data_IF_567515338712
#
_entry.id   IF_567515338712
#
_cell.length_a   1.000
_cell.length_b   1.000
_cell.length_c   1.000
_cell.angle_alpha   90.00
_cell.angle_beta   90.00
_cell.angle_gamma   90.00
#
_symmetry.space_group_name_H-M   'P 1'
#
loop_
_entity.id
_entity.type
_entity.pdbx_description
1 polymer ?
#
# COMPACT_ATOMS: atom_id res chain seq x y z
N UNK A 1 -20.78 -8.57 4.38
CA UNK A 1 -19.37 -8.39 3.60
C UNK A 1 -19.87 -7.96 2.05
N UNK A 2 -19.24 -6.79 1.49
CA UNK A 2 -19.61 -6.72 0.16
C UNK A 2 -18.55 -7.81 -0.44
N UNK A 3 -19.30 -7.88 -1.65
CA UNK A 3 -18.05 -8.81 -2.68
C UNK A 3 -17.66 -8.22 -3.76
N UNK A 4 -16.24 -7.68 -3.46
CA UNK A 4 -16.00 -6.92 -4.52
C UNK A 4 -15.12 -7.54 -5.61
N UNK A 5 -14.94 -9.32 -5.42
CA UNK A 5 -14.25 -9.80 -6.28
C UNK A 5 -15.24 -10.96 -6.49
N UNK A 6 -16.66 -10.71 -7.44
CA UNK A 6 -17.47 -11.78 -7.27
C UNK A 6 -17.44 -13.22 -8.40
N UNK A 7 -17.90 -13.82 -7.99
CA UNK A 7 -17.19 -14.92 -8.88
C UNK A 7 -15.87 -15.54 -8.93
N UNK A 8 -14.96 -14.84 -8.32
CA UNK A 8 -13.67 -15.27 -7.93
C UNK A 8 -13.46 -16.03 -6.73
N UNK A 9 -12.93 -17.45 -6.94
CA UNK A 9 -12.86 -18.04 -5.14
C UNK A 9 -11.58 -17.71 -5.37
N UNK A 10 -11.21 -19.00 -3.75
CA UNK A 10 -9.46 -18.65 -3.67
C UNK A 10 -8.56 -19.32 -4.62
N UNK A 11 -7.41 -18.75 -4.83
CA UNK A 11 -6.47 -19.23 -5.73
C UNK A 11 -5.93 -20.11 -5.98
N UNK A 12 -5.82 -21.03 -5.88
CA UNK A 12 -5.25 -22.92 -5.28
C UNK A 12 -3.91 -22.75 -5.94
N UNK A 13 -2.50 -23.46 -5.58
CA UNK A 13 -1.86 -24.02 -5.87
C UNK A 13 -1.83 -25.29 -7.05
N UNK A 14 -1.35 -25.81 -8.21
CA UNK A 14 -2.28 -26.41 -9.01
C UNK A 14 -1.22 -27.05 -10.16
N UNK A 15 -0.02 -26.77 -9.73
CA UNK A 15 0.93 -27.09 -10.32
C UNK A 15 1.33 -26.76 -11.95
N UNK A 16 2.32 -26.76 -12.87
CA UNK A 16 3.03 -26.46 -13.70
C UNK A 16 2.33 -26.77 -14.52
N UNK A 17 1.14 -27.78 -14.70
CA UNK A 17 0.59 -28.33 -16.04
C UNK A 17 -0.85 -28.12 -16.38
N UNK A 18 -1.18 -27.77 -14.78
CA UNK A 18 -2.35 -26.90 -15.04
C UNK A 18 -2.92 -26.09 -16.09
N UNK A 19 -4.04 -25.96 -16.74
CA UNK A 19 -4.89 -25.58 -17.24
C UNK A 19 -5.81 -24.24 -16.99
N UNK A 20 -6.02 -24.02 -15.78
CA UNK A 20 -6.83 -23.20 -15.05
C UNK A 20 -6.03 -21.79 -14.92
N UNK A 21 -6.71 -20.93 -15.44
CA UNK A 21 -5.92 -19.89 -15.33
C UNK A 21 -6.16 -19.09 -14.47
N UNK A 22 -6.67 -19.06 -13.60
CA UNK A 22 -6.69 -18.79 -12.09
C UNK A 22 -5.76 -19.82 -10.56
N UNK A 23 -4.93 -20.28 -11.17
CA UNK A 23 -4.13 -21.04 -10.27
C UNK A 23 -2.86 -20.75 -10.13
N UNK A 24 -2.32 -20.89 -9.21
CA UNK A 24 -0.48 -20.61 -9.13
C UNK A 24 -0.07 -22.11 -9.41
N UNK A 25 0.58 -21.92 -10.67
CA UNK A 25 1.72 -22.95 -11.27
C UNK A 25 3.04 -23.19 -10.56
N UNK A 26 3.65 -22.22 -10.62
CA UNK A 26 5.19 -22.48 -9.85
C UNK A 26 5.50 -22.41 -8.23
N UNK A 27 4.78 -21.06 -7.09
CA UNK A 27 4.60 -20.54 -6.37
C UNK A 27 3.97 -22.32 -5.34
N UNK A 28 4.33 -23.28 -4.79
CA UNK A 28 3.96 -24.00 -3.48
C UNK A 28 3.89 -23.42 -1.91
N UNK A 29 3.49 -23.00 -1.79
CA UNK A 29 3.63 -22.32 -0.28
C UNK A 29 3.67 -23.03 0.64
N UNK A 30 3.15 -24.36 0.14
CA UNK A 30 3.80 -25.56 1.60
C UNK A 30 4.73 -26.56 1.31
N UNK A 31 5.56 -26.21 0.01
CA UNK A 31 6.95 -26.64 -0.18
C UNK A 31 7.53 -26.44 0.89
N UNK A 32 8.34 -27.61 1.59
CA UNK A 32 9.44 -27.68 2.38
C UNK A 32 10.91 -27.16 1.70
N UNK A 33 10.88 -26.33 1.96
CA UNK A 33 12.90 -26.03 1.45
C UNK A 33 13.71 -25.64 2.92
N UNK A 34 14.72 -26.52 2.90
CA UNK A 34 15.53 -26.37 4.50
C UNK A 34 15.03 -26.62 5.18
N UNK A 35 13.82 -27.04 5.53
CA UNK A 35 12.81 -27.51 7.26
C UNK A 35 12.38 -26.64 7.23
N UNK A 36 11.86 -25.60 6.18
CA UNK A 36 10.84 -24.49 6.30
C UNK A 36 9.73 -24.52 5.03
N UNK A 37 8.10 -24.60 5.15
CA UNK A 37 7.08 -23.70 3.84
C UNK A 37 7.96 -22.82 3.34
N UNK A 38 7.70 -22.71 2.14
CA UNK A 38 8.01 -21.38 1.07
C UNK A 38 7.05 -20.46 1.41
N UNK A 39 6.20 -20.24 2.53
CA UNK A 39 5.29 -19.50 2.75
C UNK A 39 6.13 -18.66 4.24
N UNK A 40 6.97 -19.22 5.09
CA UNK A 40 7.62 -18.86 5.51
C UNK A 40 8.53 -17.99 5.45
N UNK A 41 9.55 -18.61 4.39
CA UNK A 41 10.36 -17.94 3.61
C UNK A 41 10.37 -16.90 2.87
N UNK A 42 9.21 -17.06 1.66
CA UNK A 42 9.01 -15.63 1.27
C UNK A 42 7.46 -15.35 1.54
N UNK A 43 7.65 -14.06 2.11
CA UNK A 43 6.49 -12.96 2.25
C UNK A 43 6.31 -12.28 1.41
N UNK A 44 5.30 -12.75 0.42
CA UNK A 44 4.44 -11.60 -0.43
C UNK A 44 4.06 -10.48 0.75
N UNK A 45 3.33 -9.55 -0.14
CA UNK A 45 2.88 -8.54 0.24
C UNK A 45 1.90 -7.62 -0.22
N UNK A 46 0.63 -7.69 -0.57
CA UNK A 46 0.05 -6.71 -1.28
C UNK A 46 0.54 -5.22 -1.02
N UNK A 47 0.76 -4.64 -2.40
CA UNK A 47 1.38 -3.26 -2.77
C UNK A 47 0.24 -2.12 -2.08
N UNK A 48 -0.21 -1.58 -1.55
CA UNK A 48 -1.99 -0.73 -1.63
C UNK A 48 -1.85 0.02 -2.71
N UNK A 49 -1.07 0.92 -3.18
CA UNK A 49 -0.17 2.04 -4.15
C UNK A 49 -1.01 1.26 -5.63
N UNK A 50 -0.37 0.31 -5.72
CA UNK A 50 -0.79 -0.31 -6.85
C UNK A 50 -1.87 -1.29 -7.15
N UNK A 51 -1.85 -1.77 -6.10
CA UNK A 51 -3.19 -2.58 -6.20
C UNK A 51 -4.30 -2.02 -6.10
N UNK A 52 -4.62 -1.19 -4.91
CA UNK A 52 -5.80 -0.45 -4.08
C UNK A 52 -5.97 0.62 -4.88
N UNK A 53 -5.01 1.31 -5.61
CA UNK A 53 -4.90 3.16 -5.76
C UNK A 53 -4.55 3.23 -7.46
N UNK A 54 -3.95 2.14 -7.70
CA UNK A 54 -3.22 2.79 -9.02
C UNK A 54 -4.68 2.47 -10.24
N UNK A 55 -5.09 3.33 -10.73
CA UNK A 55 -6.11 3.59 -11.97
C UNK A 55 -5.77 3.41 -13.09
N UNK A 56 -4.35 3.12 -13.26
CA UNK A 56 -3.96 2.69 -14.75
C UNK A 56 -3.28 4.27 -15.36
N UNK A 57 -3.44 5.38 -14.82
CA UNK A 57 -3.15 6.76 -15.55
C UNK A 57 -1.39 6.42 -15.34
N UNK A 58 -1.12 7.07 -16.43
CA UNK A 58 0.45 6.78 -16.66
C UNK A 58 0.97 8.52 -17.64
N UNK A 59 1.79 7.99 -18.53
CA UNK A 59 2.47 9.50 -19.31
C UNK A 59 1.45 9.34 -20.09
N UNK A 60 0.61 8.40 -20.74
CA UNK A 60 0.07 8.41 -22.04
C UNK A 60 -1.37 8.40 -21.76
N UNK A 61 -1.81 9.02 -20.96
CA UNK A 61 -3.48 8.88 -20.45
C UNK A 61 -3.83 8.60 -19.40
N UNK A 62 -5.31 9.17 -19.03
CA UNK A 62 -5.66 9.37 -17.67
C UNK A 62 -6.23 7.73 -17.72
N UNK A 63 -6.70 7.39 -15.68
CA UNK A 63 -7.01 6.33 -15.54
C UNK A 63 -8.35 5.32 -16.42
N UNK A 64 -7.90 3.89 -16.63
CA UNK A 64 -8.71 3.31 -17.23
C UNK A 64 -9.46 1.99 -16.02
N UNK A 65 -9.61 2.65 -15.12
CA UNK A 65 -10.30 1.44 -13.93
C UNK A 65 -10.66 2.14 -12.73
N UNK A 66 -12.02 1.81 -12.65
CA UNK A 66 -12.42 2.55 -11.52
C UNK A 66 -11.84 2.05 -9.72
N UNK A 67 -11.39 3.14 -9.33
CA UNK A 67 -11.01 2.55 -8.24
C UNK A 67 -11.55 3.62 -6.96
N UNK A 68 -13.03 3.72 -7.00
CA UNK A 68 -13.95 4.25 -5.97
C UNK A 68 -14.07 3.53 -4.92
N UNK A 69 -14.23 2.01 -5.17
CA UNK A 69 -14.85 0.94 -4.52
C UNK A 69 -16.19 1.28 -4.44
N UNK A 70 -16.94 1.71 -5.16
CA UNK A 70 -18.56 2.14 -4.91
C UNK A 70 -18.93 3.22 -4.19
N UNK A 71 -17.67 4.16 -4.04
CA UNK A 71 -17.75 4.86 -2.78
C UNK A 71 -17.57 6.21 -3.34
N UNK A 72 -18.19 7.77 -2.74
CA UNK A 72 -17.89 8.76 -3.77
C UNK A 72 -17.26 9.74 -2.61
N UNK A 73 -17.45 9.38 -1.38
CA UNK A 73 -17.43 10.07 -0.05
C UNK A 73 -16.04 9.27 0.13
N UNK A 74 -14.82 10.38 1.01
CA UNK A 74 -13.17 9.40 0.52
C UNK A 74 -13.06 9.13 2.33
N UNK A 75 -13.88 8.95 2.94
CA UNK A 75 -13.27 8.01 4.18
C UNK A 75 -14.03 6.70 3.64
N UNK A 76 -15.50 6.75 3.81
CA UNK A 76 -16.18 5.51 3.14
C UNK A 76 -15.40 5.06 1.99
N UNK A 77 -14.69 5.77 0.98
CA UNK A 77 -14.01 5.04 -0.04
C UNK A 77 -12.92 4.14 0.57
N UNK A 78 -11.88 5.35 1.72
CA UNK A 78 -10.39 4.45 2.46
C UNK A 78 -11.32 3.29 3.15
N UNK A 79 -12.21 3.13 3.86
CA UNK A 79 -12.84 1.69 4.44
C UNK A 79 -13.10 0.41 3.03
N UNK A 80 -13.98 1.01 2.39
CA UNK A 80 -14.34 0.25 1.43
C UNK A 80 -13.24 -0.31 0.62
N UNK A 81 -11.94 0.32 -0.09
CA UNK A 81 -10.80 -0.22 -0.22
C UNK A 81 -10.11 -1.30 0.97
N UNK A 82 -9.83 -0.88 2.19
CA UNK A 82 -9.73 -1.87 3.23
C UNK A 82 -10.14 -3.41 2.55
N UNK A 83 -11.63 -3.38 3.13
CA UNK A 83 -12.29 -4.12 2.79
C UNK A 83 -12.14 -5.39 1.44
N UNK A 84 -12.05 -4.33 0.44
CA UNK A 84 -11.62 -5.36 -0.84
C UNK A 84 -10.27 -5.50 -0.82
N UNK A 85 -9.19 -4.99 -0.46
CA UNK A 85 -7.48 -5.32 0.20
C UNK A 85 -7.60 -6.61 1.07
N UNK A 86 -8.15 -6.54 1.63
CA UNK A 86 -8.30 -7.97 2.81
C UNK A 86 -9.06 -8.69 2.12
N UNK A 87 -10.45 -9.28 0.97
CA UNK A 87 -11.06 -9.80 0.36
C UNK A 87 -9.90 -10.26 -1.07
N UNK A 88 -9.37 -9.47 -1.74
CA UNK A 88 -8.27 -10.04 -2.47
C UNK A 88 -6.79 -10.92 -2.39
N UNK A 89 -6.68 -10.24 -0.53
CA UNK A 89 -5.51 -10.86 0.01
C UNK A 89 -5.93 -12.25 0.78
N UNK A 90 -7.32 -12.91 0.98
CA UNK A 90 -7.41 -14.05 1.17
C UNK A 90 -8.02 -14.86 -0.10
N UNK A 91 -8.37 -14.18 -0.77
CA UNK A 91 -8.03 -15.06 -2.68
C UNK A 91 -7.14 -15.61 -2.93
N UNK A 92 -6.12 -14.72 -2.40
CA UNK A 92 -4.30 -14.69 -3.07
C UNK A 92 -3.80 -15.60 -2.35
N UNK A 93 -4.39 -15.71 -0.83
CA UNK A 93 -3.47 -16.41 -0.52
C UNK A 93 -2.56 -15.40 0.02
N UNK A 94 -2.12 -14.32 0.57
CA UNK A 94 -1.04 -13.12 0.90
C UNK A 94 -1.17 -12.40 2.01
N UNK A 95 -0.26 -13.24 3.04
CA UNK A 95 -0.38 -12.77 4.26
C UNK A 95 -0.11 -10.75 4.74
N UNK A 96 0.74 -10.75 3.96
CA UNK A 96 1.34 -9.21 4.32
C UNK A 96 0.79 -8.32 3.31
N UNK A 97 0.71 -6.96 3.81
CA UNK A 97 0.57 -5.79 2.64
C UNK A 97 1.38 -4.78 3.34
N UNK A 98 1.51 -3.69 2.52
CA UNK A 98 2.51 -2.45 2.83
C UNK A 98 1.49 -1.00 1.96
N UNK A 99 1.92 -0.38 2.90
CA UNK A 99 0.76 0.93 2.02
C UNK A 99 1.84 2.28 2.79
N UNK A 100 1.28 3.55 1.68
CA UNK A 100 2.07 4.52 2.09
C UNK A 100 0.78 5.65 2.77
N UNK A 101 1.19 6.10 3.42
CA UNK A 101 0.05 6.82 4.64
C UNK A 101 -1.45 7.34 3.87
N UNK A 102 -0.76 8.18 2.36
CA UNK A 102 -2.19 9.26 1.68
C UNK A 102 -2.41 7.73 0.62
N UNK A 103 -2.12 6.68 0.77
CA UNK A 103 -2.90 5.47 -0.27
C UNK A 103 -3.85 5.18 1.15
N UNK A 104 -3.34 4.99 2.34
CA UNK A 104 -5.00 4.56 3.16
C UNK A 104 -6.02 5.33 3.00
N UNK A 105 -5.17 7.03 3.69
CA UNK A 105 -6.59 8.09 3.39
C UNK A 105 -5.99 8.89 3.12
N UNK A 106 -6.34 9.77 2.18
CA UNK A 106 -6.24 11.34 1.29
C UNK A 106 -5.73 12.34 1.76
N UNK A 107 -5.06 13.20 1.69
CA UNK A 107 -5.06 14.17 2.15
C UNK A 107 -6.10 15.36 2.54
N UNK A 108 -6.14 15.92 3.48
CA UNK A 108 -7.61 17.14 3.31
C UNK A 108 -7.54 18.77 4.06
N UNK A 109 -8.32 19.50 4.59
CA UNK A 109 -7.79 20.71 4.72
C UNK A 109 -6.95 21.12 5.80
N UNK A 110 -6.78 20.65 6.51
CA UNK A 110 -5.63 20.40 7.51
C UNK A 110 -4.25 19.05 7.90
N UNK A 111 -3.23 19.23 8.17
CA UNK A 111 -2.64 18.47 8.48
C UNK A 111 -3.59 17.21 10.43
N UNK A 112 -4.09 18.30 10.90
CA UNK A 112 -4.91 17.62 12.19
C UNK A 112 -5.13 16.92 11.77
N UNK A 113 -6.74 17.16 11.02
CA UNK A 113 -7.92 16.65 9.91
C UNK A 113 -7.41 15.27 9.14
N UNK A 114 -6.57 15.33 8.54
CA UNK A 114 -5.45 14.52 7.80
C UNK A 114 -5.10 13.36 8.48
N UNK A 115 -4.40 13.69 9.69
CA UNK A 115 -4.27 12.82 10.58
C UNK A 115 -5.54 12.09 11.55
N UNK A 116 -6.27 12.99 11.90
CA UNK A 116 -7.83 12.49 12.37
C UNK A 116 -8.60 11.07 11.63
N UNK A 117 -8.75 11.69 10.25
CA UNK A 117 -8.72 10.39 9.35
C UNK A 117 -7.88 8.89 9.38
N UNK A 118 -6.76 9.15 9.19
CA UNK A 118 -5.48 8.32 8.98
C UNK A 118 -6.03 7.21 9.67
N UNK A 119 -6.12 7.97 11.45
CA UNK A 119 -6.41 7.42 12.77
C UNK A 119 -7.63 6.42 12.44
N UNK A 120 -8.61 6.54 12.23
CA UNK A 120 -9.40 6.34 11.79
C UNK A 120 -9.47 4.91 10.58
N UNK A 121 -9.18 5.38 9.37
CA UNK A 121 -8.59 3.87 9.28
C UNK A 121 -7.67 3.03 9.56
N UNK A 122 -6.67 3.32 9.94
CA UNK A 122 -5.91 2.75 11.29
C UNK A 122 -6.31 1.89 11.69
N UNK A 123 -7.43 2.15 12.57
CA UNK A 123 -8.34 1.58 13.65
C UNK A 123 -9.07 0.10 13.19
N UNK A 124 -9.57 0.69 11.72
CA UNK A 124 -9.73 -0.14 10.99
C UNK A 124 -9.64 -1.22 10.59
N UNK A 125 -8.10 -1.37 10.07
CA UNK A 125 -7.40 -2.02 9.86
C UNK A 125 -6.63 -3.11 10.63
N UNK A 126 -6.62 -2.66 12.17
CA UNK A 126 -6.43 -3.38 13.35
C UNK A 126 -7.42 -4.01 13.74
N UNK A 127 -8.54 -4.04 13.57
CA UNK A 127 -10.02 -5.12 13.39
C UNK A 127 -9.80 -6.12 12.66
N UNK A 128 -9.61 -5.38 11.16
CA UNK A 128 -9.59 -6.30 9.80
C UNK A 128 -8.23 -7.30 10.14
N UNK A 129 -7.09 -6.47 10.92
CA UNK A 129 -5.87 -7.99 11.10
C UNK A 129 -6.23 -8.98 12.37
N UNK A 130 -7.09 -8.34 13.51
CA UNK A 130 -7.06 -9.28 14.23
C UNK A 130 -8.56 -10.31 13.88
N UNK A 131 -9.57 -10.13 12.83
CA UNK A 131 -10.19 -10.82 12.04
C UNK A 131 -10.00 -11.69 11.03
N UNK A 132 -9.22 -10.89 10.51
CA UNK A 132 -8.25 -12.10 9.45
C UNK A 132 -6.97 -12.85 9.78
N UNK A 133 -6.15 -12.33 10.37
CA UNK A 133 -4.77 -12.91 10.94
C UNK A 133 -3.80 -12.30 9.92
N UNK A 134 -4.16 -11.25 9.11
CA UNK A 134 -3.47 -10.50 8.02
C UNK A 134 -2.44 -9.69 8.82
N UNK A 135 -1.64 -9.39 8.45
CA UNK A 135 -0.20 -8.47 8.97
C UNK A 135 -0.01 -7.04 8.37
N UNK A 136 0.60 -6.28 8.88
CA UNK A 136 1.44 -5.39 8.25
C UNK A 136 2.47 -5.79 8.26
N UNK A 137 3.11 -5.64 6.79
CA UNK A 137 5.03 -5.77 6.40
C UNK A 137 5.84 -4.29 6.94
N UNK A 138 5.10 -2.93 6.15
CA UNK A 138 6.00 -2.36 6.13
C UNK A 138 5.28 -0.93 5.99
N UNK A 139 5.07 -0.02 6.69
CA UNK A 139 4.37 1.69 6.17
C UNK A 139 5.49 2.29 5.96
N UNK A 140 5.25 3.83 4.70
CA UNK A 140 6.04 4.54 4.61
C UNK A 140 4.91 5.94 4.63
N UNK A 141 5.86 7.24 4.33
CA UNK A 141 4.77 8.14 4.33
C UNK A 141 4.99 8.80 2.81
N UNK A 142 3.96 9.62 2.11
CA UNK A 142 3.91 9.73 0.85
C UNK A 142 4.70 11.21 0.63
N UNK A 143 5.80 11.29 0.74
CA UNK A 143 6.46 12.43 0.66
C UNK A 143 6.78 12.82 -0.88
N UNK A 144 6.36 12.58 -1.80
CA UNK A 144 6.41 12.88 -3.25
C UNK A 144 5.67 13.30 -4.33
N UNK A 145 4.34 13.09 -4.08
CA UNK A 145 3.36 13.25 -5.22
C UNK A 145 2.62 14.82 -5.17
N UNK A 146 2.50 15.24 -3.72
CA UNK A 146 1.93 16.10 -3.44
C UNK A 146 3.06 17.67 -4.16
N UNK A 147 2.61 18.52 -4.55
CA UNK A 147 3.39 19.84 -5.33
C UNK A 147 4.47 20.14 -4.28
N UNK A 148 4.28 20.90 -2.40
CA UNK A 148 4.92 20.72 -2.03
C UNK A 148 6.26 20.04 -1.89
N UNK A 149 6.49 18.89 -2.35
CA UNK A 149 7.65 18.23 -2.11
C UNK A 149 8.21 18.10 -4.13
N UNK A 150 8.20 19.50 -4.50
CA UNK A 150 8.64 18.97 -5.93
C UNK A 150 10.16 19.15 -5.89
N UNK A 151 10.65 19.92 -4.47
CA UNK A 151 12.18 19.79 -4.35
C UNK A 151 12.99 19.13 -2.87
N UNK A 152 12.51 18.03 -3.12
CA UNK A 152 12.26 16.75 -1.91
C UNK A 152 11.24 17.43 -0.73
N UNK A 153 11.30 16.39 0.33
CA UNK A 153 10.88 16.52 1.68
C UNK A 153 11.67 16.91 2.90
N UNK A 154 12.79 16.02 3.47
CA UNK A 154 14.21 16.21 3.87
C UNK A 154 14.93 16.89 3.39
N UNK A 155 14.97 17.06 1.98
CA UNK A 155 16.01 18.25 1.76
C UNK A 155 15.65 18.83 1.08
N UNK A 156 14.24 19.54 1.29
CA UNK A 156 13.04 20.73 0.76
C UNK A 156 14.34 21.82 1.40
N UNK A 157 14.79 23.19 0.70
CA UNK A 157 15.33 24.08 1.46
C UNK A 157 14.47 24.85 1.73
N UNK A 158 12.57 24.95 1.99
CA UNK A 158 11.98 25.53 2.80
C UNK A 158 11.53 24.62 3.80
N UNK A 159 11.79 25.46 5.01
CA UNK A 159 11.74 24.94 6.42
C UNK A 159 10.35 24.55 6.82
N UNK A 160 9.15 25.11 6.34
CA UNK A 160 7.77 24.95 6.28
C UNK A 160 7.98 22.88 6.08
N UNK A 161 8.10 23.04 4.60
CA UNK A 161 8.20 21.74 4.19
C UNK A 161 8.81 20.38 4.72
N UNK A 162 9.78 21.42 5.41
CA UNK A 162 10.93 20.14 5.60
C UNK A 162 9.74 19.82 7.38
N UNK A 163 9.36 20.40 8.12
CA UNK A 163 8.66 20.25 9.04
C UNK A 163 7.44 19.55 8.87
N UNK A 164 6.59 19.89 7.84
CA UNK A 164 5.29 19.07 7.57
C UNK A 164 5.91 17.82 7.13
N UNK A 165 7.14 17.65 5.91
CA UNK A 165 7.31 16.10 5.95
C UNK A 165 7.65 15.06 7.24
N UNK A 166 8.58 15.98 8.28
CA UNK A 166 8.86 15.33 9.58
C UNK A 166 7.46 14.57 10.40
N UNK A 167 6.77 16.00 10.55
CA UNK A 167 5.37 15.92 11.18
C UNK A 167 4.62 14.22 10.69
N UNK A 168 4.81 14.75 9.07
CA UNK A 168 4.07 13.78 8.55
C UNK A 168 4.50 11.96 8.17
N UNK A 169 5.72 12.05 8.34
CA UNK A 169 6.72 11.07 8.78
C UNK A 169 6.00 10.41 10.16
N UNK A 170 6.51 10.91 11.02
CA UNK A 170 6.32 10.86 12.42
C UNK A 170 4.70 9.98 12.44
N UNK A 171 3.63 10.77 11.61
CA UNK A 171 2.28 9.86 11.94
C UNK A 171 2.31 8.34 11.32
N UNK A 172 3.13 8.51 10.08
CA UNK A 172 3.40 7.06 9.40
C UNK A 172 3.93 6.10 9.83
N UNK A 173 5.15 6.83 10.90
CA UNK A 173 5.83 5.54 11.68
C UNK A 173 4.66 4.95 12.73
N UNK A 174 4.38 6.39 13.33
CA UNK A 174 3.33 5.99 14.73
C UNK A 174 2.05 4.42 14.20
N UNK A 175 1.39 4.99 12.89
CA UNK A 175 0.72 3.96 12.35
C UNK A 175 1.14 2.70 11.92
N UNK A 176 2.02 2.31 11.36
CA UNK A 176 2.81 1.49 11.11
C UNK A 176 3.30 0.36 12.78
N UNK A 177 3.59 1.25 13.29
CA UNK A 177 4.15 0.86 15.27
C UNK A 177 2.65 -0.16 15.19
N UNK A 178 1.48 1.21 15.61
CA UNK A 178 0.13 0.43 15.57
C UNK A 178 -0.38 -0.87 15.55
N UNK A 179 -0.33 -1.05 13.79
CA UNK A 179 -0.80 -1.72 13.26
C UNK A 179 0.32 -3.28 13.20
N UNK A 180 1.63 -2.92 14.23
CA UNK A 180 2.36 -3.86 14.17
C UNK A 180 3.44 -4.48 13.50
N UNK A 181 3.87 -3.58 11.95
CA UNK A 181 4.13 -3.46 10.81
C UNK A 181 5.98 -3.90 11.27
N UNK A 182 6.24 -4.89 10.44
CA UNK A 182 7.67 -5.37 10.64
C UNK A 182 8.81 -4.70 10.57
N UNK A 183 8.82 -3.38 9.52
CA UNK A 183 9.52 -2.34 9.44
C UNK A 183 8.57 -0.99 8.96
N UNK A 184 10.12 -0.15 8.86
CA UNK A 184 9.12 1.27 8.28
C UNK A 184 10.25 1.58 7.09
N UNK A 185 9.89 1.91 5.55
CA UNK A 185 10.75 2.43 4.85
C UNK A 185 10.29 4.09 4.48
N UNK A 186 11.72 4.49 4.59
CA UNK A 186 12.11 6.01 4.41
C UNK A 186 12.03 6.19 3.03
N UNK A 187 11.67 6.30 2.06
CA UNK A 187 11.58 6.32 0.38
C UNK A 187 11.37 8.24 0.16
N UNK A 188 12.67 8.44 -0.50
CA UNK A 188 13.11 9.54 -0.64
C UNK A 188 12.73 9.69 -2.29
N UNK A 189 11.76 9.84 -2.36
CA UNK A 189 11.04 9.87 -4.65
C UNK A 189 11.49 11.21 -5.00
N UNK A 190 11.61 12.11 -4.44
CA UNK A 190 12.06 13.12 -4.79
C UNK A 190 13.08 14.16 -4.08
N UNK A 191 14.11 13.30 -3.38
CA UNK A 191 15.20 14.31 -2.39
C UNK A 191 16.01 14.40 -3.10
N UNK A 192 16.64 15.76 -2.58
CA UNK A 192 17.96 16.07 -3.71
C UNK A 192 18.41 16.85 -5.01
N UNK A 193 16.30 16.71 -5.36
CA UNK A 193 16.02 16.73 -7.04
C UNK A 193 15.65 18.39 -6.77
N UNK A 194 15.46 19.48 -7.79
CA UNK A 194 15.33 20.63 -7.90
C UNK A 194 13.81 20.90 -9.11
N UNK A 195 14.26 19.42 -9.70
CA UNK A 195 13.19 19.32 -10.76
C UNK A 195 12.68 17.77 -10.83
N UNK A 196 11.51 17.36 -11.38
CA UNK A 196 11.03 16.28 -11.40
C UNK A 196 12.05 15.02 -12.18
N UNK A 197 13.03 14.28 -11.85
CA UNK A 197 13.76 13.44 -12.59
C UNK A 197 13.17 11.63 -12.87
N UNK A 198 13.20 11.29 -13.89
CA UNK A 198 13.25 10.26 -14.09
C UNK A 198 13.96 9.04 -13.35
N UNK A 199 13.64 7.95 -13.25
CA UNK A 199 14.55 6.46 -12.18
C UNK A 199 15.68 6.45 -13.23
N UNK A 200 15.74 6.93 -14.66
CA UNK A 200 16.58 6.83 -15.19
C UNK A 200 17.90 7.73 -15.11
N UNK A 201 17.32 8.81 -14.42
CA UNK A 201 18.51 10.12 -13.89
C UNK A 201 19.16 9.54 -12.55
N UNK A 202 18.69 8.75 -11.48
CA UNK A 202 18.94 8.28 -10.22
C UNK A 202 19.62 7.27 -10.73
N UNK A 203 19.89 6.19 -11.50
CA UNK A 203 20.63 5.01 -11.81
C UNK A 203 21.28 5.06 -12.81
N UNK A 204 21.82 6.02 -13.35
CA UNK A 204 23.13 6.49 -14.35
C UNK A 204 24.20 7.27 -13.21
N UNK A 205 25.37 5.76 -13.38
CA UNK A 205 26.94 5.94 -12.46
C UNK A 205 27.51 7.54 -12.54
#
# INVERSE_FOLDING_TARGET
>A
MSDFFKNIGKIPYEGKDSTNPLAFKYYNPDEVVNGKPMREQLKFALSWWHTMGGDGTDMFGCGTTDKSWGETDSEKRAIAKADAAFEIMDKLSVDYYCFHDRDLSPEYGSLAETNEKLDKVVDYLEKKQAETGKKLLWGTAKCFDHPRYMHGAGTSPSADVFAYSAAQIKKAVEATVKLGGKGYVFWGGREGYETPVSYTHLTLP
#
